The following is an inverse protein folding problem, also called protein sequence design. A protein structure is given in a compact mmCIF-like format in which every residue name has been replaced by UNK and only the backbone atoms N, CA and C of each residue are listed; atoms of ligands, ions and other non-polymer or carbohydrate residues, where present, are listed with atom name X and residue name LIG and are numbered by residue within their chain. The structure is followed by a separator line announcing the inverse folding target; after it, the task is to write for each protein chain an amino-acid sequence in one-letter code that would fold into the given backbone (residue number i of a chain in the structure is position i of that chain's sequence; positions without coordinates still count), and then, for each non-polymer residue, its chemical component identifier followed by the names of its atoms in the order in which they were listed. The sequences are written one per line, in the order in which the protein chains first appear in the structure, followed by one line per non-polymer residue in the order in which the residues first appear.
data_IF_761218563312
#
_entry.id   IF_761218563312
#
_cell.length_a   1.000
_cell.length_b   1.000
_cell.length_c   1.000
_cell.angle_alpha   90.00
_cell.angle_beta   90.00
_cell.angle_gamma   90.00
#
_symmetry.space_group_name_H-M   'P 1'
#
loop_
_entity.id
_entity.type
_entity.pdbx_description
1 polymer ?
#
# COMPACT_ATOMS: atom_id res chain seq x y z
N UNK A 1 31.69 -57.25 7.76
CA UNK A 1 30.34 -57.67 8.36
C UNK A 1 30.05 -56.29 8.62
N UNK A 2 29.06 -55.99 7.66
CA UNK A 2 27.54 -56.05 7.52
C UNK A 2 27.03 -54.99 8.85
N UNK A 3 26.77 -54.04 7.77
CA UNK A 3 25.36 -53.25 8.00
C UNK A 3 24.45 -52.80 8.81
N UNK A 4 23.30 -51.76 8.71
CA UNK A 4 22.52 -51.49 8.89
C UNK A 4 21.32 -50.59 9.77
N UNK A 5 21.27 -49.98 10.61
CA UNK A 5 20.19 -48.84 9.23
C UNK A 5 20.16 -47.69 10.43
N UNK A 6 19.73 -46.08 10.06
CA UNK A 6 18.87 -46.02 9.30
C UNK A 6 17.28 -44.63 9.95
N UNK A 7 18.08 -43.87 9.06
CA UNK A 7 17.33 -42.45 9.45
C UNK A 7 17.45 -41.67 7.99
N UNK A 8 16.96 -42.00 7.04
CA UNK A 8 16.34 -41.02 6.08
C UNK A 8 15.72 -40.34 6.26
N UNK A 9 15.33 -38.48 5.58
CA UNK A 9 15.67 -38.38 4.10
C UNK A 9 14.88 -36.88 4.11
N UNK A 10 14.78 -35.27 3.56
CA UNK A 10 16.04 -35.43 2.03
C UNK A 10 16.13 -33.79 2.01
N UNK A 11 17.27 -33.46 1.10
CA UNK A 11 17.29 -32.38 0.50
C UNK A 11 15.87 -32.09 -0.79
N UNK A 12 15.44 -30.77 -1.04
CA UNK A 12 14.85 -30.47 -2.09
C UNK A 12 14.65 -28.89 -2.02
N UNK A 13 15.42 -28.24 -2.54
CA UNK A 13 15.97 -27.23 -2.72
C UNK A 13 15.91 -27.49 -4.70
N UNK A 14 14.38 -27.59 -5.00
CA UNK A 14 14.39 -27.74 -7.25
C UNK A 14 13.50 -26.61 -7.36
N UNK A 15 14.22 -25.36 -7.60
CA UNK A 15 13.68 -24.79 -8.67
C UNK A 15 12.89 -25.31 -10.12
N UNK A 16 11.36 -24.82 -9.81
CA UNK A 16 11.09 -25.23 -10.87
C UNK A 16 10.45 -23.77 -11.50
N UNK A 17 10.67 -23.17 -12.23
CA UNK A 17 10.09 -22.55 -13.26
C UNK A 17 8.93 -23.30 -14.68
N UNK A 18 7.78 -22.74 -14.16
CA UNK A 18 6.57 -23.19 -14.79
C UNK A 18 6.66 -22.71 -15.94
N UNK A 19 7.00 -21.97 -17.26
CA UNK A 19 6.37 -21.74 -18.48
C UNK A 19 4.97 -22.24 -18.62
N UNK A 20 3.97 -21.45 -18.35
CA UNK A 20 2.38 -22.16 -18.92
C UNK A 20 1.93 -20.95 -19.75
N UNK A 21 1.85 -21.67 -21.40
CA UNK A 21 1.41 -21.00 -22.26
C UNK A 21 -0.36 -21.62 -21.76
N UNK A 22 -1.18 -21.02 -22.72
CA UNK A 22 -2.45 -21.09 -22.89
C UNK A 22 -3.77 -21.34 -21.68
N UNK A 23 -4.66 -20.21 -22.05
CA UNK A 23 -6.06 -20.38 -21.90
C UNK A 23 -6.92 -21.37 -20.88
N UNK A 24 -7.35 -21.26 -20.31
CA UNK A 24 -8.64 -21.45 -19.77
C UNK A 24 -8.92 -20.90 -17.99
N UNK A 25 -10.26 -20.48 -17.96
CA UNK A 25 -10.63 -19.68 -16.69
C UNK A 25 -10.30 -20.20 -15.43
N UNK A 26 -9.83 -19.48 -14.59
CA UNK A 26 -9.76 -19.66 -13.41
C UNK A 26 -11.05 -19.65 -12.28
N UNK A 27 -11.51 -20.43 -12.03
CA UNK A 27 -12.78 -20.46 -11.08
C UNK A 27 -11.99 -20.81 -9.22
N UNK A 28 -11.83 -19.82 -8.72
CA UNK A 28 -11.28 -19.80 -7.46
C UNK A 28 -12.58 -19.93 -6.73
N UNK A 29 -13.00 -21.15 -5.89
CA UNK A 29 -13.97 -21.44 -4.85
C UNK A 29 -13.04 -20.77 -3.66
N UNK A 30 -14.03 -20.06 -3.19
CA UNK A 30 -14.42 -20.01 -1.96
C UNK A 30 -14.36 -20.53 -0.70
N UNK A 31 -13.98 -20.71 0.63
CA UNK A 31 -13.95 -21.85 1.61
C UNK A 31 -14.50 -20.52 2.37
N UNK A 32 -16.24 -20.84 3.07
CA UNK A 32 -16.66 -20.08 3.67
C UNK A 32 -16.57 -20.76 5.02
N UNK A 33 -16.23 -20.22 6.34
CA UNK A 33 -16.59 -20.54 7.64
C UNK A 33 -17.57 -19.70 8.36
N UNK A 34 -18.70 -21.12 8.67
CA UNK A 34 -19.81 -21.20 9.37
C UNK A 34 -20.14 -19.96 10.15
N UNK A 35 -20.88 -18.59 9.92
CA UNK A 35 -21.29 -17.91 10.64
C UNK A 35 -22.86 -17.58 10.59
N UNK A 36 -24.02 -18.32 10.58
CA UNK A 36 -25.07 -17.75 10.33
C UNK A 36 -25.64 -16.46 10.24
N UNK A 37 -24.81 -16.16 8.98
CA UNK A 37 -25.71 -15.07 8.47
C UNK A 37 -26.96 -15.80 6.83
N UNK A 38 -27.79 -15.65 6.63
CA UNK A 38 -28.37 -15.46 5.28
C UNK A 38 -28.15 -15.07 4.05
N UNK A 39 -27.02 -15.72 3.68
CA UNK A 39 -26.63 -15.17 2.61
C UNK A 39 -27.38 -15.36 1.42
N UNK A 40 -28.08 -14.10 0.74
CA UNK A 40 -28.95 -14.25 -0.47
C UNK A 40 -27.97 -14.73 -1.60
N UNK A 41 -28.30 -15.97 -1.87
CA UNK A 41 -27.64 -16.05 -2.76
C UNK A 41 -27.61 -15.23 -4.44
N UNK A 42 -26.49 -15.15 -4.49
CA UNK A 42 -25.80 -14.32 -5.39
C UNK A 42 -26.17 -15.44 -7.20
N UNK A 43 -27.09 -14.25 -7.59
CA UNK A 43 -27.67 -14.79 -8.96
C UNK A 43 -26.71 -16.06 -9.57
N UNK A 44 -26.53 -16.72 -10.41
CA UNK A 44 -25.61 -17.67 -10.92
C UNK A 44 -25.85 -16.74 -12.50
N UNK A 45 -24.50 -16.23 -13.10
CA UNK A 45 -24.40 -15.47 -14.23
C UNK A 45 -23.90 -14.23 -14.42
N UNK A 46 -23.65 -13.60 -12.88
CA UNK A 46 -23.26 -12.46 -12.99
C UNK A 46 -21.51 -12.44 -13.25
N UNK A 47 -21.10 -12.45 -14.46
CA UNK A 47 -19.68 -12.07 -14.39
C UNK A 47 -19.36 -10.67 -14.36
N UNK A 48 -18.72 -10.85 -12.58
CA UNK A 48 -18.04 -9.51 -11.87
C UNK A 48 -17.08 -8.96 -12.56
N UNK A 49 -17.01 -8.35 -13.80
CA UNK A 49 -15.48 -7.63 -13.99
C UNK A 49 -15.48 -7.21 -12.90
N UNK A 50 -14.21 -7.52 -12.43
CA UNK A 50 -13.40 -6.87 -11.17
C UNK A 50 -12.46 -5.75 -11.97
N UNK A 51 -12.76 -4.58 -11.74
CA UNK A 51 -11.73 -3.18 -11.40
C UNK A 51 -10.56 -3.70 -10.73
N UNK A 52 -9.59 -2.97 -10.96
CA UNK A 52 -8.31 -2.63 -10.44
C UNK A 52 -8.70 -1.86 -9.08
N UNK A 53 -10.35 -1.05 -8.91
CA UNK A 53 -10.93 -0.62 -7.00
C UNK A 53 -11.58 -1.46 -6.83
N UNK A 54 -12.35 -2.57 -7.43
CA UNK A 54 -12.89 -3.58 -6.82
C UNK A 54 -14.33 -3.26 -6.74
N UNK A 55 -15.17 -3.94 -6.27
CA UNK A 55 -16.77 -3.60 -5.89
C UNK A 55 -16.70 -2.55 -4.26
N UNK A 56 -17.82 -1.82 -4.18
CA UNK A 56 -17.83 -1.31 -2.68
C UNK A 56 -17.93 -2.22 -2.08
N UNK A 57 -18.21 -3.41 -1.97
CA UNK A 57 -18.33 -4.59 -0.97
C UNK A 57 -16.55 -4.42 -0.35
N UNK A 58 -16.40 -4.73 -1.71
CA UNK A 58 -14.86 -5.26 -1.46
C UNK A 58 -13.81 -4.44 -0.84
N UNK A 59 -14.59 -2.62 -0.87
CA UNK A 59 -13.80 -1.71 -0.19
C UNK A 59 -13.80 -0.70 1.26
N UNK A 60 -15.48 -1.72 1.65
CA UNK A 60 -15.84 -1.84 2.78
C UNK A 60 -15.29 -3.07 3.57
N UNK A 61 -14.69 -3.77 2.73
CA UNK A 61 -14.00 -5.18 3.65
C UNK A 61 -12.87 -4.78 3.69
N UNK A 62 -12.04 -4.21 3.31
CA UNK A 62 -10.43 -3.73 2.87
C UNK A 62 -10.76 -2.35 4.02
N UNK A 63 -11.50 -1.37 3.97
CA UNK A 63 -11.60 -0.51 5.06
C UNK A 63 -11.79 -1.03 6.70
N UNK A 64 -12.62 -2.07 7.36
CA UNK A 64 -12.82 -2.62 8.24
C UNK A 64 -11.72 -3.83 8.56
N UNK A 65 -10.75 -4.38 7.73
CA UNK A 65 -9.81 -4.95 7.28
C UNK A 65 -8.65 -4.15 8.22
N UNK A 66 -8.32 -3.10 7.79
CA UNK A 66 -7.39 -1.63 7.79
C UNK A 66 -7.43 -1.29 9.84
N UNK A 67 -8.91 -0.74 9.67
CA UNK A 67 -9.25 -0.61 11.05
C UNK A 67 -8.91 -1.76 12.62
N UNK A 68 -9.51 -2.89 11.83
CA UNK A 68 -9.07 -4.16 12.79
C UNK A 68 -7.84 -4.32 13.06
N UNK A 69 -7.05 -4.18 11.67
CA UNK A 69 -5.68 -4.38 12.08
C UNK A 69 -4.76 -3.06 12.85
N UNK A 70 -4.83 -2.32 12.75
CA UNK A 70 -4.65 -1.14 13.43
C UNK A 70 -5.30 -1.05 14.94
N UNK A 71 -6.40 -1.37 15.24
CA UNK A 71 -6.46 -1.56 16.51
C UNK A 71 -5.94 -2.61 17.22
N UNK A 72 -6.01 -3.75 16.60
CA UNK A 72 -5.31 -4.72 17.28
C UNK A 72 -3.52 -4.46 17.48
N UNK A 73 -3.00 -3.80 17.04
CA UNK A 73 -1.88 -3.00 16.53
C UNK A 73 -1.26 -2.08 17.42
N UNK A 74 -1.92 -1.04 17.86
CA UNK A 74 -2.05 -0.09 18.21
C UNK A 74 -1.95 -0.16 20.04
N UNK A 75 -1.26 -0.90 20.30
CA UNK A 75 -1.09 -0.60 22.15
C UNK A 75 -0.59 1.22 22.04
N UNK A 76 -1.59 2.17 21.98
CA UNK A 76 -1.51 3.87 22.88
C UNK A 76 -0.99 3.49 24.46
N UNK A 77 -0.17 3.97 24.11
CA UNK A 77 -0.19 4.29 25.78
C UNK A 77 -1.10 5.18 26.41
N UNK A 78 -1.96 5.04 27.75
CA UNK A 78 -2.58 5.40 27.85
C UNK A 78 -2.06 7.26 28.24
N UNK A 79 -1.00 7.46 28.48
CA UNK A 79 -0.63 8.44 28.32
C UNK A 79 -0.51 9.36 27.00
N UNK A 80 -0.13 8.72 25.77
CA UNK A 80 -0.12 9.11 24.79
C UNK A 80 -1.57 9.60 24.05
N UNK A 81 -2.67 9.05 24.87
CA UNK A 81 -4.42 9.41 24.39
C UNK A 81 -4.35 10.45 24.99
N UNK A 82 -4.50 10.52 26.42
CA UNK A 82 -4.36 11.65 27.09
C UNK A 82 -3.67 12.65 26.55
N UNK A 83 -2.69 13.25 25.84
CA UNK A 83 -1.89 14.37 25.33
C UNK A 83 -2.16 14.28 23.63
N UNK A 84 -2.74 13.08 23.30
CA UNK A 84 -2.93 13.53 21.77
C UNK A 84 -3.71 14.42 21.42
N UNK A 85 -4.49 14.74 22.08
CA UNK A 85 -5.97 15.88 21.85
C UNK A 85 -6.46 15.30 20.31
N UNK A 86 -6.75 14.05 19.53
CA UNK A 86 -6.91 13.58 18.39
C UNK A 86 -7.68 12.13 19.59
N UNK A 87 -7.98 11.00 18.22
CA UNK A 87 -8.36 9.92 18.60
C UNK A 87 -8.62 9.04 17.15
N UNK A 88 -7.10 8.64 16.67
CA UNK A 88 -6.83 7.98 15.33
C UNK A 88 -7.94 7.42 14.66
N UNK A 89 -8.71 6.27 15.41
CA UNK A 89 -9.47 5.20 15.18
C UNK A 89 -10.70 6.49 14.87
N UNK A 90 -10.91 7.25 15.60
CA UNK A 90 -12.19 8.31 14.81
C UNK A 90 -11.68 9.26 13.46
N UNK A 91 -10.66 9.16 13.58
CA UNK A 91 -10.44 10.29 12.27
C UNK A 91 -9.89 9.30 11.40
N UNK A 92 -10.02 7.74 11.45
CA UNK A 92 -9.89 7.06 10.38
C UNK A 92 -11.16 6.77 9.75
N UNK A 93 -12.46 6.14 10.73
CA UNK A 93 -13.15 6.27 10.33
C UNK A 93 -14.10 6.97 9.43
N UNK A 94 -13.96 8.50 9.80
CA UNK A 94 -14.42 9.56 8.86
C UNK A 94 -13.98 9.24 7.40
N UNK A 95 -12.77 8.89 7.63
CA UNK A 95 -12.52 9.00 5.76
C UNK A 95 -13.12 7.60 5.08
N UNK A 96 -14.00 6.77 5.56
CA UNK A 96 -14.82 5.58 5.05
C UNK A 96 -15.49 6.08 3.80
N UNK A 97 -15.98 6.33 3.88
CA UNK A 97 -17.06 7.29 2.48
C UNK A 97 -15.74 7.73 1.45
N UNK A 98 -14.81 7.98 1.64
CA UNK A 98 -13.73 8.77 0.57
C UNK A 98 -13.73 6.88 -0.03
N UNK A 99 -12.70 5.96 0.84
CA UNK A 99 -12.67 4.80 0.13
C UNK A 99 -13.64 3.89 -0.25
N UNK A 100 -14.92 3.69 0.32
CA UNK A 100 -15.77 2.92 -0.43
C UNK A 100 -16.34 3.73 -1.70
N UNK A 101 -16.58 4.90 -1.67
CA UNK A 101 -16.80 5.59 -2.35
C UNK A 101 -16.02 5.71 -3.76
N UNK A 102 -14.66 4.92 -4.01
CA UNK A 102 -13.58 5.42 -4.30
C UNK A 102 -14.24 4.89 -6.02
N UNK A 103 -14.41 5.66 -6.81
CA UNK A 103 -14.55 4.84 -8.14
C UNK A 103 -13.25 5.01 -9.27
N UNK A 104 -12.23 5.35 -9.11
CA UNK A 104 -10.73 5.46 -10.18
C UNK A 104 -9.61 4.85 -8.87
N UNK A 105 -8.72 4.54 -9.52
CA UNK A 105 -7.45 3.71 -8.83
C UNK A 105 -6.47 4.76 -8.13
N UNK A 106 -6.80 6.37 -8.78
CA UNK A 106 -6.65 7.50 -8.13
C UNK A 106 -7.35 8.09 -6.63
N UNK A 107 -8.64 7.42 -7.03
CA UNK A 107 -8.86 7.90 -5.50
C UNK A 107 -9.13 7.14 -4.21
N UNK A 108 -9.07 5.89 -4.66
CA UNK A 108 -8.32 4.92 -3.50
C UNK A 108 -7.29 4.94 -3.17
N UNK A 109 -6.35 5.18 -4.34
CA UNK A 109 -4.87 5.44 -3.54
C UNK A 109 -4.54 6.61 -2.39
N UNK A 110 -5.41 7.66 -2.84
CA UNK A 110 -5.40 8.75 -2.34
C UNK A 110 -6.23 9.03 -0.85
N UNK A 111 -7.11 8.11 -0.93
CA UNK A 111 -8.18 7.49 0.09
C UNK A 111 -7.58 6.83 1.36
N UNK A 112 -6.75 5.83 0.82
CA UNK A 112 -5.99 4.92 1.59
C UNK A 112 -4.55 5.65 2.44
N UNK A 113 -3.90 6.70 1.25
CA UNK A 113 -3.05 7.88 2.08
C UNK A 113 -3.09 8.46 3.07
N UNK A 114 -4.34 9.16 3.16
CA UNK A 114 -5.11 10.18 3.93
C UNK A 114 -5.55 8.85 5.22
N UNK A 115 -6.40 7.77 5.09
CA UNK A 115 -6.27 7.19 5.64
C UNK A 115 -5.05 6.73 6.96
N UNK A 116 -3.73 6.36 6.10
CA UNK A 116 -2.58 6.06 6.73
C UNK A 116 -2.18 6.92 7.65
N UNK A 117 -2.33 8.83 6.92
CA UNK A 117 -1.78 9.64 7.43
C UNK A 117 -2.40 9.89 8.81
N UNK A 118 -3.89 9.60 9.19
CA UNK A 118 -4.85 10.33 10.31
C UNK A 118 -4.28 9.26 11.47
N UNK A 119 -3.21 8.67 11.06
CA UNK A 119 -2.96 8.25 13.03
C UNK A 119 -1.56 8.96 13.12
N UNK A 120 -0.92 9.54 12.20
CA UNK A 120 0.11 10.65 12.35
C UNK A 120 1.47 9.98 12.86
N UNK A 121 1.48 8.63 12.26
CA UNK A 121 2.65 7.92 12.32
C UNK A 121 3.76 7.91 10.70
N UNK A 122 4.50 8.61 11.50
CA UNK A 122 5.52 8.54 10.30
C UNK A 122 6.36 7.70 10.21
N UNK A 123 6.24 5.77 10.53
CA UNK A 123 6.33 4.99 10.72
C UNK A 123 5.45 4.25 9.90
N UNK A 124 4.48 4.41 9.21
CA UNK A 124 3.80 3.91 8.40
C UNK A 124 3.24 4.76 6.89
N UNK A 125 4.04 3.53 5.75
CA UNK A 125 3.47 4.35 4.97
C UNK A 125 3.01 3.27 3.81
N UNK A 126 2.33 3.58 2.46
CA UNK A 126 2.18 2.73 1.49
C UNK A 126 3.03 2.53 0.81
N UNK A 127 3.22 1.81 0.33
CA UNK A 127 4.19 0.85 -0.81
C UNK A 127 3.67 0.53 -1.71
N UNK A 128 3.85 1.18 -3.11
CA UNK A 128 3.94 0.36 -4.06
C UNK A 128 3.68 -1.46 -4.29
N UNK A 129 2.97 -2.30 -4.99
CA UNK A 129 3.49 -3.83 -5.72
C UNK A 129 3.24 -3.80 -6.68
N UNK A 130 3.96 -4.68 -6.97
CA UNK A 130 3.85 -4.51 -8.93
C UNK A 130 2.09 -5.19 -8.52
N UNK A 131 1.88 -5.28 -10.10
CA UNK A 131 -0.10 -5.34 -10.20
C UNK A 131 -1.15 -4.82 -9.32
N UNK A 132 -0.54 -3.52 -8.27
CA UNK A 132 -1.17 -2.96 -7.47
C UNK A 132 -1.79 -2.44 -8.09
N UNK A 133 -2.36 -1.18 -7.40
CA UNK A 133 -2.98 0.36 -7.24
C UNK A 133 -2.26 1.34 -7.92
N UNK A 134 -2.65 1.96 -8.96
CA UNK A 134 -1.53 2.56 -9.42
C UNK A 134 -1.76 4.17 -9.28
N UNK A 135 -1.01 4.66 -7.91
CA UNK A 135 -1.10 5.94 -7.74
C UNK A 135 -1.08 6.72 -8.81
N UNK A 136 -1.61 8.34 -8.31
CA UNK A 136 -1.21 9.38 -9.23
C UNK A 136 0.07 9.34 -10.17
N UNK A 137 0.34 9.75 -11.61
CA UNK A 137 1.52 10.05 -12.33
C UNK A 137 1.86 11.65 -11.40
N UNK A 138 2.70 11.52 -10.39
CA UNK A 138 3.19 12.71 -10.25
C UNK A 138 4.10 13.20 -11.12
N UNK A 139 4.19 14.57 -11.31
CA UNK A 139 5.50 15.36 -12.02
C UNK A 139 6.61 15.14 -11.06
N UNK A 140 8.12 14.57 -11.59
CA UNK A 140 9.31 14.76 -10.85
C UNK A 140 9.60 16.03 -11.09
N UNK A 141 8.82 16.85 -10.02
CA UNK A 141 9.54 18.43 -9.47
C UNK A 141 10.35 18.34 -9.13
N UNK A 142 11.54 18.48 -9.50
CA UNK A 142 12.66 19.08 -8.66
C UNK A 142 13.09 20.75 -8.72
N UNK A 143 13.23 21.10 -7.69
CA UNK A 143 13.98 22.69 -7.64
C UNK A 143 14.63 22.76 -9.04
N UNK A 144 14.75 23.33 -9.70
CA UNK A 144 16.33 24.02 -10.62
C UNK A 144 17.54 24.74 -9.90
N UNK A 145 17.54 24.36 -9.14
CA UNK A 145 19.08 24.39 -8.45
C UNK A 145 18.64 23.50 -7.04
N UNK A 146 19.13 22.53 -7.12
CA UNK A 146 19.42 21.58 -5.92
C UNK A 146 20.44 21.77 -5.00
N UNK A 147 20.31 22.13 -3.68
CA UNK A 147 20.88 22.93 -2.55
C UNK A 147 21.12 21.30 -1.11
N UNK A 148 22.07 21.14 -1.18
CA UNK A 148 22.73 20.25 -0.30
C UNK A 148 23.75 20.44 0.95
N UNK A 149 22.73 19.94 2.33
CA UNK A 149 24.03 20.70 3.35
C UNK A 149 25.46 20.20 3.46
N UNK A 150 26.45 21.48 3.70
CA UNK A 150 27.85 20.84 4.05
C UNK A 150 27.95 20.79 5.25
N UNK A 151 28.27 19.70 5.60
CA UNK A 151 28.55 19.03 6.81
C UNK A 151 30.22 18.89 7.15
N UNK A 152 30.57 19.50 6.16
CA UNK A 152 32.11 19.79 6.66
C UNK A 152 32.78 20.20 7.83
N UNK A 153 31.55 21.44 7.96
CA UNK A 153 31.85 22.31 9.63
C UNK A 153 30.64 22.12 10.47
N UNK A 154 30.66 21.73 11.89
CA UNK A 154 29.58 21.05 12.47
C UNK A 154 29.45 23.03 12.90
N UNK A 155 30.65 23.29 13.61
CA UNK A 155 30.38 24.34 14.06
C UNK A 155 29.78 25.94 13.09
N UNK A 156 30.06 25.75 11.90
CA UNK A 156 29.22 26.66 10.96
C UNK A 156 29.32 25.54 9.79
N UNK A 157 27.65 25.69 9.88
CA UNK A 157 26.86 24.85 9.04
C UNK A 157 26.75 25.65 7.70
N UNK A 158 27.11 25.14 6.82
CA UNK A 158 26.54 25.58 5.28
C UNK A 158 26.08 25.09 4.24
N UNK A 159 25.79 25.63 3.16
CA UNK A 159 25.18 24.71 2.16
C UNK A 159 25.87 25.05 0.82
N UNK A 160 25.50 24.27 -0.27
CA UNK A 160 26.47 24.49 -1.35
C UNK A 160 25.52 23.92 -2.35
N UNK A 161 25.30 24.46 -3.65
CA UNK A 161 25.05 24.12 -5.06
C UNK A 161 25.29 22.53 -5.07
N UNK A 162 24.53 21.65 -5.34
CA UNK A 162 24.98 20.02 -5.60
C UNK A 162 24.73 19.61 -6.87
N UNK A 163 23.58 20.82 -7.80
CA UNK A 163 23.58 20.51 -8.62
C UNK A 163 22.49 21.29 -9.71
N UNK A 164 22.30 21.73 -10.68
CA UNK A 164 21.29 22.53 -11.58
C UNK A 164 20.54 21.58 -12.56
N UNK A 165 19.18 21.64 -12.55
CA UNK A 165 18.59 21.03 -13.58
C UNK A 165 18.29 21.55 -14.67
N UNK A 166 19.46 20.80 -15.57
CA UNK A 166 19.70 21.26 -16.94
C UNK A 166 18.20 21.49 -18.13
N UNK A 167 17.34 20.44 -17.70
CA UNK A 167 16.08 20.45 -18.69
C UNK A 167 15.37 22.20 -18.01
N UNK A 168 14.91 22.01 -16.79
CA UNK A 168 14.70 23.63 -16.69
C UNK A 168 15.42 25.01 -17.13
N UNK A 169 16.59 25.01 -16.94
CA UNK A 169 17.13 25.55 -17.19
C UNK A 169 17.27 26.27 -19.23
N UNK A 170 17.29 25.10 -20.02
CA UNK A 170 16.90 25.20 -20.82
C UNK A 170 15.42 25.37 -21.51
N UNK A 171 14.44 24.98 -20.80
CA UNK A 171 12.98 25.58 -21.01
C UNK A 171 12.97 27.15 -20.68
N UNK A 172 13.81 27.80 -19.81
CA UNK A 172 13.81 29.12 -19.18
C UNK A 172 14.72 30.07 -20.75
N UNK A 173 14.89 29.44 -21.43
CA UNK A 173 15.51 30.75 -22.55
C UNK A 173 14.50 31.65 -23.31
N UNK A 174 14.75 32.56 -22.44
CA UNK A 174 14.01 34.07 -22.65
C UNK A 174 14.15 34.04 -24.00
N UNK A 175 13.13 34.64 -24.93
CA UNK A 175 13.77 35.47 -26.15
C UNK A 175 14.80 36.37 -26.14
N UNK A 176 15.44 36.46 -27.04
CA UNK A 176 16.93 37.30 -26.42
C UNK A 176 16.37 38.84 -27.38
#
# INVERSE_FOLDING_TARGET
MVDSQGSELPPDCLVYGRRMRSAGGLVIACLAVLAGGEVEAQKPGQVIELTPVGTPELREELFDSIIEMTRRREAWSPFKEEHMGYDPLTEMEALRSKIVNATTEEDLYYGLTLLSNARRDSHLYLTPVPDGLKGPSLPEVHAPIQVLPDYSDMHAPSFFVSGLDQKHLDASELPG
#
